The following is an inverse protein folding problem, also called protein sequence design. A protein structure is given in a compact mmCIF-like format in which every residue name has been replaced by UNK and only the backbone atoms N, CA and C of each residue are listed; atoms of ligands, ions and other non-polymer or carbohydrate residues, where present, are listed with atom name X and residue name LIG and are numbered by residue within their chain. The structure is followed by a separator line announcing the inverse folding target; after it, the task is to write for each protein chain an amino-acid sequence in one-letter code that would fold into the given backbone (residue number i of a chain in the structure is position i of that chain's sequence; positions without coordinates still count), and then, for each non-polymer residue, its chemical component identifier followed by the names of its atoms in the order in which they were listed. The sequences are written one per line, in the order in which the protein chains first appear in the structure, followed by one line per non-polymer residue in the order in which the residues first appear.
data_IF_218609959181
#
_entry.id   IF_218609959181
#
_cell.length_a   1.000
_cell.length_b   1.000
_cell.length_c   1.000
_cell.angle_alpha   90.00
_cell.angle_beta   90.00
_cell.angle_gamma   90.00
#
_symmetry.space_group_name_H-M   'P 1'
#
loop_
_entity.id
_entity.type
_entity.pdbx_description
1 polymer ?
#
# COMPACT_ATOMS: atom_id res chain seq x y z
N UNK A 1 -19.58 -0.73 0.72
CA UNK A 1 -19.14 -0.96 1.63
C UNK A 1 -17.93 -2.19 2.81
N UNK A 2 -18.76 -3.07 3.14
CA UNK A 2 -18.40 -4.29 4.21
C UNK A 2 -17.32 -4.99 3.48
N UNK A 3 -17.00 -5.41 2.04
CA UNK A 3 -16.13 -5.94 1.34
C UNK A 3 -15.07 -5.01 1.04
N UNK A 4 -15.25 -3.76 0.72
CA UNK A 4 -14.26 -3.23 0.85
C UNK A 4 -13.37 -2.42 1.70
N UNK A 5 -13.58 -2.63 2.53
CA UNK A 5 -13.41 -2.58 4.74
C UNK A 5 -13.06 -4.40 4.78
N UNK A 6 -13.21 -5.37 4.66
CA UNK A 6 -12.51 -6.37 5.03
C UNK A 6 -11.34 -6.65 4.02
N UNK A 7 -11.30 -6.44 2.60
CA UNK A 7 -10.15 -6.03 1.43
C UNK A 7 -9.14 -5.02 2.66
N UNK A 8 -9.41 -4.02 2.94
CA UNK A 8 -8.70 -2.86 3.81
C UNK A 8 -8.03 -3.75 4.80
N UNK A 9 -8.57 -4.19 5.83
CA UNK A 9 -8.47 -5.17 7.19
C UNK A 9 -7.23 -6.20 6.70
N UNK A 10 -7.84 -7.09 5.33
CA UNK A 10 -6.30 -7.94 5.13
C UNK A 10 -5.18 -7.48 4.62
N UNK A 11 -5.41 -6.44 3.83
CA UNK A 11 -3.88 -6.01 3.10
C UNK A 11 -3.39 -5.23 4.32
N UNK A 12 -4.18 -4.82 5.44
CA UNK A 12 -3.37 -4.20 6.36
C UNK A 12 -2.45 -5.37 7.79
N UNK A 13 -3.33 -6.01 7.39
CA UNK A 13 -2.91 -6.94 8.22
C UNK A 13 -1.64 -8.03 7.92
N UNK A 14 -2.00 -8.38 6.36
CA UNK A 14 -0.57 -8.22 5.26
C UNK A 14 0.25 -8.04 5.19
N UNK A 15 0.28 -6.24 5.38
CA UNK A 15 1.48 -5.14 5.64
C UNK A 15 2.33 -5.25 6.91
N UNK A 16 1.33 -5.57 8.03
CA UNK A 16 1.83 -5.77 9.43
C UNK A 16 2.84 -6.95 9.36
N UNK A 17 2.15 -8.18 9.37
CA UNK A 17 2.84 -9.54 9.24
C UNK A 17 3.98 -9.69 8.49
N UNK A 18 3.83 -9.50 7.03
CA UNK A 18 5.29 -9.54 6.73
C UNK A 18 6.32 -8.27 6.84
N UNK A 19 5.79 -7.42 6.59
CA UNK A 19 6.89 -6.25 6.65
C UNK A 19 7.23 -5.93 7.85
N UNK A 20 6.55 -5.57 9.22
CA UNK A 20 7.17 -6.38 10.58
C UNK A 20 7.54 -7.42 11.20
N UNK A 21 7.13 -8.25 10.23
CA UNK A 21 7.79 -10.12 10.78
C UNK A 21 9.31 -9.69 10.26
N UNK A 22 9.08 -9.57 8.84
CA UNK A 22 10.85 -9.38 8.18
C UNK A 22 12.19 -8.45 9.55
N UNK A 23 11.19 -7.58 9.90
CA UNK A 23 11.93 -6.64 10.81
C UNK A 23 12.38 -7.25 12.06
N UNK A 24 11.56 -8.39 12.71
CA UNK A 24 11.97 -9.09 13.44
C UNK A 24 12.78 -10.07 13.49
N UNK A 25 12.69 -10.73 11.98
CA UNK A 25 13.50 -11.64 11.85
C UNK A 25 15.29 -11.28 11.11
N UNK A 26 15.11 -9.74 10.83
CA UNK A 26 16.56 -8.89 10.71
C UNK A 26 17.80 -9.61 11.49
N UNK A 27 17.63 -10.42 12.47
CA UNK A 27 18.72 -11.62 13.28
C UNK A 27 18.83 -12.46 12.45
N UNK A 28 18.53 -12.64 11.67
CA UNK A 28 19.04 -14.20 10.35
C UNK A 28 19.96 -13.20 9.36
N UNK A 29 19.64 -12.14 9.28
CA UNK A 29 20.85 -11.76 8.18
C UNK A 29 20.33 -10.87 6.64
N UNK A 30 18.77 -10.73 6.72
CA UNK A 30 18.32 -10.04 5.75
C UNK A 30 18.37 -8.58 5.63
N UNK A 31 18.90 -8.10 6.40
CA UNK A 31 19.44 -6.74 6.76
C UNK A 31 18.45 -5.32 6.31
N UNK A 32 18.92 -4.56 6.53
CA UNK A 32 17.90 -3.05 6.06
C UNK A 32 17.12 -3.27 4.86
N UNK A 33 17.42 -3.69 3.73
CA UNK A 33 17.17 -3.70 2.37
C UNK A 33 16.48 -4.83 2.38
N UNK A 34 16.23 -6.19 3.10
CA UNK A 34 15.58 -7.04 2.80
C UNK A 34 13.87 -6.63 3.76
N UNK A 35 14.29 -6.39 4.48
CA UNK A 35 13.19 -5.54 5.45
C UNK A 35 12.28 -4.38 4.53
N UNK A 36 13.02 -3.45 3.77
CA UNK A 36 12.60 -2.35 2.97
C UNK A 36 11.85 -3.39 2.12
N UNK A 37 12.49 -3.89 1.25
CA UNK A 37 11.66 -4.76 -0.16
C UNK A 37 10.53 -5.91 0.29
N UNK A 38 10.42 -6.46 1.99
CA UNK A 38 9.37 -7.08 2.61
C UNK A 38 8.32 -5.81 2.28
N UNK A 39 8.10 -4.75 3.28
CA UNK A 39 7.13 -3.90 3.06
C UNK A 39 6.80 -3.42 1.64
N UNK A 40 7.23 -3.38 0.55
CA UNK A 40 7.26 -2.98 -0.72
C UNK A 40 6.76 -4.32 -1.43
N UNK A 41 7.56 -5.11 -1.44
CA UNK A 41 6.12 -6.60 -2.14
C UNK A 41 4.86 -6.85 -1.28
N UNK A 42 4.80 -6.88 -0.04
CA UNK A 42 3.96 -7.21 0.30
C UNK A 42 2.62 -6.35 -0.08
N UNK A 43 2.70 -4.57 -0.67
CA UNK A 43 1.86 -3.89 -0.96
C UNK A 43 2.03 -4.55 -2.46
N UNK A 44 3.05 -4.42 -3.11
CA UNK A 44 2.98 -4.75 -4.79
C UNK A 44 1.73 -6.40 -4.61
N UNK A 45 1.68 -7.33 -3.76
CA UNK A 45 1.07 -8.57 -3.83
C UNK A 45 -0.67 -7.77 -3.33
N UNK A 46 -0.50 -7.49 -2.38
CA UNK A 46 -1.84 -6.61 -1.64
C UNK A 46 -2.54 -6.10 -2.20
N UNK A 47 -1.69 -4.66 -3.34
CA UNK A 47 -2.12 -3.89 -4.34
C UNK A 47 -2.98 -4.90 -5.66
N UNK A 48 -2.44 -6.08 -6.14
CA UNK A 48 -2.83 -6.76 -7.15
C UNK A 48 -4.11 -7.37 -6.85
N UNK A 49 -3.98 -8.35 -5.46
CA UNK A 49 -5.08 -9.32 -4.73
C UNK A 49 -6.04 -8.31 -4.50
N UNK A 50 -6.23 -7.48 -3.21
CA UNK A 50 -7.29 -6.96 -2.89
C UNK A 50 -7.14 -5.42 -3.63
N UNK A 51 -6.62 -4.24 -4.03
CA UNK A 51 -6.26 -3.85 -4.51
C UNK A 51 -7.98 -3.49 -5.41
N UNK A 52 -8.20 -4.53 -6.40
CA UNK A 52 -9.06 -3.78 -7.23
C UNK A 52 -10.65 -3.90 -6.47
N UNK A 53 -10.49 -4.58 -4.63
CA UNK A 53 -11.89 -4.95 -3.98
C UNK A 53 -12.29 -3.55 -3.53
N UNK A 54 -11.08 -2.72 -2.89
CA UNK A 54 -11.09 -1.43 -1.79
C UNK A 54 -10.37 -0.08 -2.54
N UNK A 55 -9.46 -0.35 -3.23
CA UNK A 55 -8.58 0.13 -3.85
C UNK A 55 -7.18 0.20 -3.00
N UNK A 56 -6.84 -0.33 -2.46
CA UNK A 56 -5.69 -1.00 -1.71
C UNK A 56 -4.87 0.24 -1.11
N UNK A 57 -5.50 0.70 -0.11
CA UNK A 57 -5.03 2.28 0.85
C UNK A 57 -3.97 1.18 1.87
N UNK A 58 -4.60 0.25 2.72
CA UNK A 58 -3.81 -0.57 3.72
C UNK A 58 -3.39 0.40 4.35
N UNK A 59 -3.87 1.87 4.58
CA UNK A 59 -2.76 2.85 5.69
C UNK A 59 -3.94 4.16 5.73
N UNK A 60 -3.81 4.36 6.70
CA UNK A 60 -4.62 5.66 7.40
C UNK A 60 -3.79 6.96 6.57
N UNK A 61 -2.86 7.28 6.90
CA UNK A 61 -2.28 8.38 5.97
C UNK A 61 -2.59 8.44 3.90
N UNK A 62 -2.48 7.35 3.52
CA UNK A 62 -2.82 7.22 2.01
C UNK A 62 -4.25 7.46 1.71
N UNK A 63 -5.65 6.70 3.08
CA UNK A 63 -6.71 7.25 3.13
C UNK A 63 -6.84 8.51 3.17
N UNK A 64 -6.12 9.28 4.15
CA UNK A 64 -6.26 10.77 4.65
C UNK A 64 -6.02 11.68 3.37
N UNK A 65 -4.64 11.03 2.88
CA UNK A 65 -4.36 11.77 1.46
C UNK A 65 -5.44 11.79 -0.04
N UNK A 66 -6.09 10.77 0.19
CA UNK A 66 -7.15 10.59 -0.88
C UNK A 66 -8.11 11.15 -0.28
N UNK A 67 -8.81 10.97 0.55
CA UNK A 67 -9.84 11.79 1.36
C UNK A 67 -9.24 13.39 0.99
N UNK A 68 -8.60 14.15 1.37
CA UNK A 68 -7.95 15.21 1.22
C UNK A 68 -8.31 15.64 -0.35
N UNK A 69 -7.56 14.91 -0.86
CA UNK A 69 -7.77 14.92 -2.62
C UNK A 69 -9.22 14.60 -3.44
N UNK A 70 -10.05 14.62 -2.39
CA UNK A 70 -11.43 14.33 -2.66
C UNK A 70 -12.04 12.78 -3.77
N UNK A 71 -10.95 12.15 -3.53
CA UNK A 71 -11.05 10.82 -4.05
C UNK A 71 -12.29 9.30 -3.27
N UNK A 72 -12.21 10.14 -2.29
CA UNK A 72 -12.98 9.24 -1.11
C UNK A 72 -13.72 10.04 -0.31
N UNK A 73 -15.31 9.55 0.22
CA UNK A 73 -15.98 10.33 1.45
C UNK A 73 -15.26 10.24 2.42
N UNK A 74 -15.70 11.26 3.51
CA UNK A 74 -15.46 11.01 5.21
C UNK A 74 -16.26 9.84 5.81
N UNK A 75 -17.31 8.94 5.07
CA UNK A 75 -17.74 7.89 5.74
C UNK A 75 -16.78 6.97 5.41
N UNK A 76 -16.46 6.78 4.23
CA UNK A 76 -15.58 5.45 3.47
C UNK A 76 -13.75 5.69 3.88
N UNK A 77 -13.56 7.09 4.43
CA UNK A 77 -12.27 7.66 5.25
C UNK A 77 -11.97 6.79 6.98
N UNK A 78 -13.40 6.95 7.28
CA UNK A 78 -13.46 6.30 8.53
C UNK A 78 -13.74 5.04 8.63
N UNK A 79 -14.49 4.28 7.99
CA UNK A 79 -14.28 2.80 7.45
C UNK A 79 -12.96 2.24 7.30
N UNK A 80 -12.74 2.52 6.53
CA UNK A 80 -11.04 1.97 5.97
C UNK A 80 -10.20 2.05 7.50
N UNK A 81 -9.88 3.49 7.98
CA UNK A 81 -9.44 3.70 9.35
C UNK A 81 -9.20 2.65 10.15
N UNK A 82 -10.74 2.40 10.66
CA UNK A 82 -11.07 1.47 11.65
C UNK A 82 -11.08 -0.42 11.00
N UNK A 83 -11.39 -0.51 9.40
CA UNK A 83 -10.71 -1.96 9.33
C UNK A 83 -9.28 -1.60 9.11
N UNK A 84 -8.61 -0.84 8.68
CA UNK A 84 -7.22 -1.13 8.84
C UNK A 84 -6.48 -1.08 10.27
N UNK A 85 -6.84 -0.44 11.50
CA UNK A 85 -6.61 -0.67 12.57
C UNK A 85 -6.65 -2.41 13.09
N UNK A 86 -7.98 -2.90 13.39
CA UNK A 86 -8.37 -4.16 12.95
C UNK A 86 -7.41 -4.86 12.35
N UNK A 87 -7.15 -4.52 11.52
CA UNK A 87 -5.80 -6.17 10.33
C UNK A 87 -4.82 -5.51 10.85
N UNK A 88 -4.29 -4.31 11.56
CA UNK A 88 -3.16 -4.21 11.88
C UNK A 88 -2.87 -5.30 12.85
N UNK A 89 -3.85 -4.77 14.08
CA UNK A 89 -3.77 -5.58 15.24
C UNK A 89 -3.87 -7.34 14.78
N UNK A 90 -4.42 -7.76 13.98
CA UNK A 90 -4.57 -9.32 13.44
C UNK A 90 -3.38 -9.72 13.32
N UNK A 91 -2.77 -8.91 12.19
CA UNK A 91 -0.74 -9.06 11.77
C UNK A 91 -0.30 -9.56 13.06
N UNK A 92 -0.18 -8.38 13.95
CA UNK A 92 0.66 -8.14 15.02
C UNK A 92 0.10 -9.15 16.51
N UNK A 93 -0.97 -9.66 16.40
CA UNK A 93 -1.14 -10.54 17.14
C UNK A 93 -0.61 -12.14 16.56
N UNK A 94 -0.60 -12.36 15.63
CA UNK A 94 0.03 -13.52 14.80
C UNK A 94 1.18 -13.41 14.89
N UNK A 95 1.89 -12.40 14.61
CA UNK A 95 3.20 -12.12 14.75
C UNK A 95 4.17 -12.35 16.37
N UNK A 96 3.18 -11.90 17.41
CA UNK A 96 3.25 -12.33 18.95
C UNK A 96 2.97 -13.81 19.17
N UNK A 97 2.16 -14.19 18.45
CA UNK A 97 1.91 -15.34 18.81
C UNK A 97 3.10 -16.49 18.39
N UNK A 98 4.08 -16.42 17.31
CA UNK A 98 5.01 -16.87 16.65
C UNK A 98 6.17 -16.82 17.55
N UNK A 99 6.41 -15.47 17.85
CA UNK A 99 7.88 -14.82 18.05
C UNK A 99 7.87 -14.07 19.44
N UNK A 100 6.95 -14.19 20.01
CA UNK A 100 6.71 -13.29 21.55
C UNK A 100 6.92 -11.86 21.42
N UNK A 101 8.00 -11.18 22.32
CA UNK A 101 8.46 -9.84 22.25
C UNK A 101 9.52 -9.54 21.45
N UNK A 102 10.08 -10.36 20.15
CA UNK A 102 11.15 -10.97 19.86
C UNK A 102 11.58 -9.34 18.82
N UNK A 103 12.57 -8.99 18.96
CA UNK A 103 13.30 -7.59 18.37
C UNK A 103 11.97 -6.60 18.35
N UNK A 104 11.65 -6.30 19.58
CA UNK A 104 10.61 -5.45 19.73
C UNK A 104 9.35 -5.49 18.68
N UNK A 105 8.93 -6.59 18.22
CA UNK A 105 7.91 -6.83 17.41
C UNK A 105 7.84 -6.11 16.03
N UNK A 106 8.65 -5.62 15.99
CA UNK A 106 8.89 -4.60 14.60
C UNK A 106 8.44 -3.53 14.64
N UNK A 107 8.18 -2.75 16.13
CA UNK A 107 7.55 -1.65 16.25
C UNK A 107 8.35 -0.48 15.64
N UNK A 108 7.76 0.50 15.56
CA UNK A 108 8.55 2.27 15.73
C UNK A 108 8.83 2.74 16.66
N UNK A 109 10.12 3.39 16.71
CA UNK A 109 10.07 4.43 18.15
C UNK A 109 11.49 5.09 17.51
N UNK A 110 11.62 6.38 18.29
CA UNK A 110 12.94 6.84 17.95
C UNK A 110 13.66 7.31 19.59
N UNK A 111 14.62 7.97 18.98
CA UNK A 111 15.62 8.09 20.61
C UNK A 111 16.93 7.13 20.31
N UNK A 112 16.90 6.83 21.54
CA UNK A 112 17.79 5.76 22.54
C UNK A 112 17.75 4.22 21.83
N UNK A 113 18.17 3.59 21.08
CA UNK A 113 18.33 2.64 20.89
C UNK A 113 17.91 1.99 19.57
N UNK A 114 17.67 3.37 18.80
CA UNK A 114 17.93 3.15 17.58
C UNK A 114 19.27 3.24 16.36
N UNK A 115 19.53 3.10 15.64
CA UNK A 115 20.97 3.46 14.64
C UNK A 115 21.44 4.51 14.57
N UNK A 116 20.02 5.72 14.74
CA UNK A 116 20.46 6.77 14.82
C UNK A 116 19.78 7.12 16.03
N UNK A 117 20.26 8.25 16.86
CA UNK A 117 19.44 8.63 18.00
C UNK A 117 19.23 10.05 17.63
N UNK A 118 17.39 10.20 16.83
CA UNK A 118 16.96 11.53 16.63
C UNK A 118 16.14 11.91 17.74
N UNK A 119 16.12 13.37 18.24
CA UNK A 119 15.33 14.04 18.82
C UNK A 119 13.73 13.71 18.54
N UNK A 120 13.01 14.20 19.26
CA UNK A 120 11.65 14.13 18.75
C UNK A 120 11.07 15.02 17.40
N UNK A 121 11.81 16.07 17.42
CA UNK A 121 11.46 17.06 16.28
C UNK A 121 12.33 16.18 15.32
N UNK A 122 13.13 16.03 14.95
CA UNK A 122 13.86 15.41 14.28
C UNK A 122 13.09 14.16 13.60
N UNK A 123 12.79 12.73 14.51
CA UNK A 123 11.87 11.66 14.20
C UNK A 123 10.62 12.37 13.50
N UNK A 124 9.68 13.45 13.79
CA UNK A 124 8.88 14.29 13.37
C UNK A 124 8.94 14.41 11.63
N UNK A 125 9.56 15.51 12.02
CA UNK A 125 9.97 15.75 10.31
C UNK A 125 10.52 14.67 9.61
N UNK A 126 11.07 13.42 9.87
CA UNK A 126 11.52 12.12 9.12
C UNK A 126 10.58 11.63 8.67
N UNK A 127 9.75 11.51 9.72
CA UNK A 127 8.23 10.90 9.47
C UNK A 127 6.84 11.65 7.99
N UNK A 128 7.15 12.67 8.54
CA UNK A 128 6.07 13.76 7.19
C UNK A 128 7.22 13.83 6.52
N UNK A 129 8.43 13.77 6.48
CA UNK A 129 8.81 13.69 4.85
C UNK A 129 8.61 12.51 4.10
N UNK A 130 9.04 11.22 4.48
CA UNK A 130 8.94 9.99 4.28
C UNK A 130 7.34 9.51 3.73
N UNK A 131 6.66 9.85 4.80
CA UNK A 131 4.82 10.34 4.59
C UNK A 131 4.37 10.91 3.33
N UNK A 132 4.92 12.24 3.01
CA UNK A 132 4.85 13.48 1.97
C UNK A 132 5.18 12.83 0.74
N UNK A 133 6.32 12.10 0.85
CA UNK A 133 6.90 11.32 -0.29
C UNK A 133 6.36 10.05 -1.36
N UNK A 134 6.10 9.47 -0.44
CA UNK A 134 5.06 8.53 -0.07
C UNK A 134 3.89 8.44 -0.75
N UNK A 135 2.99 9.33 -0.23
CA UNK A 135 1.46 9.37 0.00
C UNK A 135 1.36 10.55 -1.40
N UNK A 136 2.74 11.61 -1.80
CA UNK A 136 2.46 12.11 -3.27
C UNK A 136 2.58 10.96 -4.39
N UNK A 137 3.61 10.13 -4.28
CA UNK A 137 3.71 8.98 -5.40
C UNK A 137 2.51 8.17 -5.38
N UNK A 138 1.58 7.72 -4.69
CA UNK A 138 0.41 7.67 -4.59
C UNK A 138 -1.01 8.32 -5.39
N UNK A 139 -0.78 9.34 -5.23
CA UNK A 139 -1.48 10.17 -5.99
C UNK A 139 -1.25 10.55 -6.90
N UNK A 140 0.22 10.22 -7.33
CA UNK A 140 0.19 10.87 -8.60
C UNK A 140 0.21 8.97 -9.51
N UNK A 141 0.24 8.43 -9.17
CA UNK A 141 0.35 7.13 -10.02
C UNK A 141 -1.06 7.02 -10.27
N UNK A 142 -1.91 7.07 -9.27
CA UNK A 142 -3.40 6.92 -9.75
C UNK A 142 -4.13 8.11 -9.95
N UNK A 143 -3.64 8.63 -10.28
CA UNK A 143 -4.89 9.61 -11.32
C UNK A 143 -5.15 9.49 -12.20
N UNK A 144 -6.15 9.76 -12.83
CA UNK A 144 -6.97 9.69 -13.92
C UNK A 144 -5.89 9.92 -15.23
N UNK A 145 -5.12 10.32 -15.23
CA UNK A 145 -4.66 10.60 -16.63
C UNK A 145 -3.79 9.60 -17.05
N UNK A 146 -3.10 9.07 -15.64
CA UNK A 146 -2.10 8.00 -15.70
C UNK A 146 -2.75 6.62 -15.85
N UNK A 147 -3.25 6.10 -16.98
CA UNK A 147 -4.53 5.27 -17.74
C UNK A 147 -3.52 3.85 -17.17
N UNK A 148 -2.57 3.78 -16.62
CA UNK A 148 -1.83 2.10 -16.89
C UNK A 148 -1.97 1.91 -15.04
N UNK A 149 -3.11 2.06 -14.80
CA UNK A 149 -3.52 0.51 -13.50
C UNK A 149 -2.53 -0.47 -13.55
N UNK A 150 -2.20 -0.89 -14.31
CA UNK A 150 -1.60 -1.94 -14.60
C UNK A 150 -0.15 -1.73 -13.74
N UNK A 151 0.52 -1.06 -13.99
CA UNK A 151 1.65 -0.55 -13.22
C UNK A 151 2.15 0.08 -11.58
N UNK A 152 0.19 0.45 -11.36
CA UNK A 152 0.48 1.53 -10.20
C UNK A 152 0.56 0.79 -9.04
N UNK A 153 0.25 -0.59 -8.58
CA UNK A 153 0.68 -1.67 -7.24
C UNK A 153 2.60 -1.74 -7.13
N UNK A 154 3.13 -1.77 -8.69
CA UNK A 154 4.70 -1.91 -8.22
C UNK A 154 5.47 -0.33 -8.04
N UNK A 155 4.46 0.41 -8.69
CA UNK A 155 5.51 2.02 -8.62
C UNK A 155 5.02 2.44 -6.91
N UNK A 156 3.95 1.89 -6.09
CA UNK A 156 3.29 2.14 -4.76
C UNK A 156 4.49 1.20 -4.06
N UNK A 157 4.44 -0.41 -4.30
CA UNK A 157 5.36 -0.74 -3.32
C UNK A 157 7.03 -0.34 -3.67
N UNK A 158 7.55 -0.13 -4.37
CA UNK A 158 8.32 0.41 -4.76
C UNK A 158 8.69 2.04 -4.11
N UNK A 159 7.62 2.52 -3.64
CA UNK A 159 7.47 3.95 -3.12
C UNK A 159 7.68 3.86 -1.73
N UNK A 160 7.27 2.54 -1.41
CA UNK A 160 7.20 2.33 0.18
C UNK A 160 8.42 1.69 0.32
N UNK A 161 9.38 0.97 -0.29
CA UNK A 161 10.70 0.10 -0.38
C UNK A 161 11.37 1.45 -0.11
N UNK A 162 11.69 2.22 -1.25
CA UNK A 162 12.43 3.56 -1.07
C UNK A 162 12.44 4.10 0.38
N UNK A 163 11.28 4.59 0.94
CA UNK A 163 11.38 5.36 2.28
C UNK A 163 11.40 4.08 3.05
N UNK A 164 11.30 3.04 3.44
CA UNK A 164 11.74 2.45 4.22
C UNK A 164 13.53 2.00 4.55
N UNK A 165 14.08 1.99 2.62
CA UNK A 165 15.59 1.93 2.99
C UNK A 165 16.46 3.31 3.37
N UNK A 166 15.88 4.48 3.57
CA UNK A 166 16.01 5.75 4.21
C UNK A 166 15.41 5.58 5.86
N UNK A 167 14.17 5.40 6.16
CA UNK A 167 13.78 5.52 7.56
C UNK A 167 14.38 4.45 8.46
N UNK A 168 14.34 2.94 7.79
CA UNK A 168 14.31 2.12 8.95
C UNK A 168 15.01 2.40 9.85
N UNK A 169 16.61 2.91 9.63
CA UNK A 169 17.57 3.05 10.54
C UNK A 169 17.15 4.03 11.96
N UNK A 170 16.26 5.27 11.38
CA UNK A 170 16.16 6.61 11.86
C UNK A 170 15.00 5.88 12.86
N UNK A 171 13.73 5.80 12.34
CA UNK A 171 12.35 4.95 13.38
C UNK A 171 12.03 3.97 12.89
N UNK A 172 12.72 3.04 12.16
CA UNK A 172 11.57 2.20 11.72
C UNK A 172 10.78 1.99 10.44
N UNK A 173 10.92 3.03 10.15
CA UNK A 173 9.87 3.82 9.16
C UNK A 173 8.20 3.75 9.20
N UNK A 174 7.29 4.45 9.51
CA UNK A 174 5.68 4.79 10.07
C UNK A 174 5.13 4.69 8.60
N UNK A 175 5.31 5.72 8.53
CA UNK A 175 4.32 6.65 7.32
C UNK A 175 3.23 5.73 7.00
N UNK A 176 2.70 5.24 8.02
CA UNK A 176 1.11 4.58 8.01
C UNK A 176 1.37 4.33 9.62
N UNK A 177 0.07 5.12 9.93
CA UNK A 177 -0.29 4.69 11.44
C UNK A 177 -0.98 3.41 11.79
N UNK A 178 -1.60 2.83 10.89
CA UNK A 178 -2.31 1.71 11.78
C UNK A 178 -0.99 0.53 11.49
N UNK A 179 0.19 0.19 11.02
CA UNK A 179 0.99 -0.06 10.67
C UNK A 179 1.90 0.08 12.16
N UNK A 180 2.02 1.18 12.76
CA UNK A 180 2.45 1.79 13.92
C UNK A 180 1.81 1.03 15.10
N UNK A 181 0.72 1.32 14.66
CA UNK A 181 -0.67 0.99 16.27
C UNK A 181 -0.41 -0.05 16.23
N UNK A 182 -0.84 -1.24 15.46
CA UNK A 182 -0.82 -2.84 15.84
C UNK A 182 0.67 -3.20 16.77
N UNK A 183 1.58 -3.10 16.30
CA UNK A 183 2.53 -3.82 16.79
C UNK A 183 3.01 -3.22 18.43
N UNK A 184 2.58 -1.48 18.11
CA UNK A 184 3.06 -0.68 19.57
C UNK A 184 2.13 -1.15 20.52
N UNK A 185 0.69 -1.26 20.45
CA UNK A 185 -0.55 -1.51 21.29
C UNK A 185 0.21 -3.43 22.15
N UNK A 186 0.28 -3.80 21.05
CA UNK A 186 0.82 -5.50 21.80
C UNK A 186 2.07 -5.59 22.46
N UNK A 187 3.10 -4.80 21.78
CA UNK A 187 4.22 -4.79 22.70
C UNK A 187 4.48 -3.80 23.82
N UNK A 188 3.43 -2.80 23.85
CA UNK A 188 3.97 -1.57 25.00
C UNK A 188 4.97 -0.91 25.03
N UNK A 189 5.09 -0.18 26.46
CA UNK A 189 6.35 0.65 26.57
C UNK A 189 6.69 1.74 25.75
N UNK A 190 8.00 2.10 25.73
CA UNK A 190 8.47 2.94 24.89
C UNK A 190 7.62 2.63 23.47
N UNK A 191 7.18 2.35 22.37
CA UNK A 191 6.89 2.04 21.32
C UNK A 191 5.32 2.78 21.61
N UNK A 192 4.72 2.22 22.47
CA UNK A 192 3.04 2.89 22.80
C UNK A 192 3.42 4.65 23.41
N UNK A 193 3.94 5.23 23.91
CA UNK A 193 3.86 6.25 24.50
C UNK A 193 4.54 7.51 23.25
N UNK A 194 5.08 6.77 22.42
CA UNK A 194 6.00 7.28 21.03
C UNK A 194 4.95 7.15 20.12
N UNK A 195 3.67 6.11 20.08
CA UNK A 195 2.74 6.30 18.82
C UNK A 195 2.02 7.65 18.30
N UNK A 196 1.55 8.33 19.25
CA UNK A 196 1.12 9.88 18.60
C UNK A 196 2.00 10.35 17.36
N UNK A 197 3.08 10.19 17.51
CA UNK A 197 4.04 10.85 16.55
C UNK A 197 4.26 10.08 15.61
N UNK A 198 3.65 8.63 15.56
CA UNK A 198 3.67 7.77 14.20
C UNK A 198 2.37 7.76 13.51
N UNK A 199 1.33 8.50 14.08
CA UNK A 199 0.43 8.76 14.04
C UNK A 199 0.15 10.68 13.02
N UNK A 200 0.67 10.98 14.28
CA UNK A 200 0.44 13.03 13.43
C UNK A 200 1.35 13.06 12.29
N UNK A 201 2.88 12.32 12.81
CA UNK A 201 3.18 13.04 11.58
C UNK A 201 3.44 12.17 10.01
N UNK A 202 2.89 10.77 9.67
CA UNK A 202 2.36 10.82 8.60
C UNK A 202 0.88 10.91 8.17
N UNK A 203 -0.24 11.86 8.89
CA UNK A 203 -1.06 12.68 8.82
C UNK A 203 -0.65 13.83 8.16
N UNK A 204 0.28 14.79 9.02
CA UNK A 204 1.09 15.65 8.04
C UNK A 204 1.82 15.51 6.81
N UNK A 205 2.68 14.63 6.87
CA UNK A 205 2.91 14.69 5.58
C UNK A 205 1.80 14.31 4.47
N UNK A 206 0.68 13.68 4.84
CA UNK A 206 -0.19 13.13 3.65
C UNK A 206 -1.04 14.19 3.05
N UNK A 207 -1.40 15.08 4.30
CA UNK A 207 -1.58 16.42 4.03
C UNK A 207 -1.11 17.15 3.23
N UNK A 208 0.57 17.65 3.28
CA UNK A 208 1.18 18.06 2.46
C UNK A 208 1.08 18.17 1.10
N UNK A 209 1.47 16.50 0.56
CA UNK A 209 1.28 15.14 -0.20
C UNK A 209 0.09 15.69 -0.97
N UNK A 210 -0.94 15.95 -0.51
CA UNK A 210 -2.55 16.42 -0.92
C UNK A 210 -2.07 17.88 -1.40
N UNK A 211 -1.91 18.54 -0.99
CA UNK A 211 -1.66 20.06 -0.97
C UNK A 211 -0.65 20.45 -2.19
N UNK A 212 -0.14 19.65 -2.16
CA UNK A 212 1.80 19.99 -3.22
C UNK A 212 0.51 19.27 -4.52
N UNK A 213 -0.15 18.21 -4.28
CA UNK A 213 -0.45 17.00 -5.61
C UNK A 213 -1.54 18.05 -6.52
N UNK A 214 -2.86 18.91 -5.41
CA UNK A 214 -3.80 20.13 -6.12
C UNK A 214 -2.96 20.92 -6.64
N UNK A 215 -1.88 21.48 -6.38
CA UNK A 215 -1.27 22.61 -6.53
C UNK A 215 -0.57 22.45 -8.69
N UNK A 216 0.03 21.26 -8.59
CA UNK A 216 0.89 20.67 -9.79
C UNK A 216 -0.09 19.84 -10.35
N UNK A 217 -1.20 19.22 -10.45
CA UNK A 217 -2.35 18.43 -11.20
C UNK A 217 -3.19 19.46 -11.73
N UNK A 218 -2.66 19.53 -13.06
CA UNK A 218 -3.71 20.63 -13.95
C UNK A 218 -5.32 20.00 -13.36
N UNK A 219 -6.44 21.00 -12.91
CA UNK A 219 -7.47 20.75 -12.69
C UNK A 219 -8.33 20.40 -13.90
N UNK A 220 -8.16 19.47 -14.42
CA UNK A 220 -9.39 19.02 -15.28
C UNK A 220 -10.64 19.08 -14.16
N UNK A 221 -11.52 20.17 -14.32
CA UNK A 221 -13.03 20.09 -14.13
C UNK A 221 -13.84 19.09 -14.13
N UNK A 222 -14.28 17.76 -13.43
CA UNK A 222 -15.15 16.90 -13.44
C UNK A 222 -14.60 16.49 -12.03
N UNK A 223 -15.93 16.21 -11.38
CA UNK A 223 -16.02 14.81 -9.85
C UNK A 223 -14.59 13.65 -10.82
N UNK A 224 -13.98 13.72 -9.05
CA UNK A 224 -12.96 12.59 -9.66
C UNK A 224 -13.61 11.46 -9.05
N UNK A 225 -14.43 10.86 -9.55
CA UNK A 225 -14.68 9.38 -9.78
C UNK A 225 -12.93 8.94 -9.36
N UNK A 226 -13.16 7.83 -8.16
CA UNK A 226 -11.78 7.12 -7.77
C UNK A 226 -11.69 5.91 -8.74
N UNK A 227 -10.63 6.23 -9.95
CA UNK A 227 -10.63 4.66 -10.60
C UNK A 227 -10.12 3.86 -9.78
N UNK A 228 -10.09 2.35 -9.02
CA UNK A 228 -10.04 1.55 -8.88
C UNK A 228 -9.09 1.16 -10.05
N UNK A 229 -7.35 0.63 -9.35
CA UNK A 229 -6.20 0.01 -10.13
C UNK A 229 -7.79 -1.13 -10.76
N UNK A 230 -7.59 -0.60 -12.36
CA UNK A 230 -8.63 -1.71 -13.11
C UNK A 230 -7.66 -2.56 -13.43
N UNK A 231 -7.37 -3.96 -13.06
CA UNK A 231 -6.01 -4.85 -13.62
C UNK A 231 -6.84 -5.08 -14.56
N UNK A 232 -6.67 -5.64 -16.06
CA UNK A 232 -7.42 -6.51 -16.74
C UNK A 232 -7.72 -7.86 -16.31
N UNK A 233 -8.76 -8.03 -16.72
CA UNK A 233 -9.57 -9.52 -16.42
C UNK A 233 -8.61 -10.27 -16.22
N UNK A 234 -8.72 -11.35 -15.24
CA UNK A 234 -7.91 -12.55 -15.90
C UNK A 234 -8.63 -12.98 -17.10
N UNK A 235 -7.39 -13.95 -18.28
CA UNK A 235 -8.00 -14.68 -18.90
C UNK A 235 -8.77 -15.58 -18.88
N UNK A 236 -9.69 -15.26 -19.63
CA UNK A 236 -11.06 -16.30 -19.16
C UNK A 236 -10.41 -17.66 -19.67
N UNK A 237 -9.52 -18.22 -19.16
CA UNK A 237 -9.39 -20.04 -19.87
C UNK A 237 -10.88 -20.78 -19.86
N UNK A 238 -11.76 -20.27 -21.32
CA UNK A 238 -12.48 -21.60 -21.39
C UNK A 238 -11.98 -23.19 -21.71
N UNK A 239 -12.51 -23.71 -20.73
CA UNK A 239 -12.34 -25.33 -20.46
C UNK A 239 -12.56 -25.78 -22.30
N UNK A 240 -11.67 -26.05 -22.52
CA UNK A 240 -11.65 -26.65 -24.04
C UNK A 240 -11.53 -28.07 -23.71
N UNK A 241 -12.68 -28.33 -22.89
CA UNK A 241 -13.46 -30.27 -23.36
C UNK A 241 -13.30 -30.68 -24.36
N UNK A 242 -11.58 -31.23 -25.33
CA UNK A 242 -12.14 -31.73 -26.74
C UNK A 242 -11.71 -33.29 -25.82
N UNK A 243 -12.53 -33.82 -25.54
CA UNK A 243 -12.28 -35.21 -25.36
C UNK A 243 -11.81 -36.26 -26.80
N UNK A 244 -10.42 -36.43 -26.60
CA UNK A 244 -9.30 -37.27 -27.58
C UNK A 244 -9.53 -38.32 -26.92
N UNK A 245 -9.75 -39.68 -27.97
CA UNK A 245 -9.77 -40.81 -27.34
C UNK A 245 -8.22 -41.48 -27.82
N UNK A 246 -7.64 -41.81 -26.73
CA UNK A 246 -6.26 -42.40 -26.66
C UNK A 246 -5.68 -42.87 -27.78
N UNK A 247 -4.34 -42.27 -28.30
CA UNK A 247 -2.92 -42.49 -29.18
C UNK A 247 -2.47 -41.39 -29.46
N UNK A 248 -1.30 -41.76 -28.64
CA UNK A 248 -0.24 -41.20 -28.18
C UNK A 248 0.51 -40.63 -29.60
N UNK A 249 0.50 -39.05 -29.53
CA UNK A 249 1.17 -38.50 -30.36
C UNK A 249 1.50 -37.26 -29.55
N UNK A 250 2.52 -36.36 -29.51
CA UNK A 250 2.67 -35.06 -28.90
C UNK A 250 2.66 -34.10 -30.23
N UNK A 251 1.52 -33.53 -30.09
CA UNK A 251 1.40 -32.58 -30.59
C UNK A 251 1.63 -30.80 -30.30
N UNK A 252 2.85 -30.51 -30.50
CA UNK A 252 3.07 -28.88 -30.11
C UNK A 252 1.91 -27.97 -30.40
N UNK A 253 1.57 -27.26 -29.41
CA UNK A 253 0.47 -26.16 -29.42
C UNK A 253 0.88 -25.27 -29.58
N UNK A 254 0.28 -24.77 -31.35
CA UNK A 254 1.01 -23.27 -31.79
C UNK A 254 -0.03 -22.28 -30.75
N UNK A 255 0.80 -21.22 -30.39
CA UNK A 255 -0.41 -20.47 -29.75
C UNK A 255 -0.83 -18.98 -31.36
N UNK A 256 -1.83 -19.57 -31.40
CA UNK A 256 -3.17 -18.30 -31.85
C UNK A 256 -3.29 -17.18 -31.22
N UNK A 257 -2.59 -16.27 -31.69
CA UNK A 257 -2.99 -14.91 -31.24
C UNK A 257 -4.54 -13.97 -31.42
N UNK A 258 -5.43 -14.01 -30.75
CA UNK A 258 -6.88 -13.48 -30.92
C UNK A 258 -6.68 -11.92 -31.33
N UNK A 259 -6.72 -11.30 -32.15
CA UNK A 259 -6.99 -10.09 -32.59
C UNK A 259 -8.21 -9.48 -32.34
N UNK A 260 -7.98 -8.55 -31.30
CA UNK A 260 -9.33 -8.25 -31.01
C UNK A 260 -9.08 -6.69 -31.72
N UNK A 261 -10.58 -6.60 -32.93
CA UNK A 261 -10.39 -5.12 -33.51
C UNK A 261 -11.39 -4.42 -32.89
N UNK A 262 -10.19 -3.30 -32.24
CA UNK A 262 -10.68 -2.04 -31.91
C UNK A 262 -11.43 -1.43 -33.19
N UNK A 263 -12.93 -1.30 -33.26
CA UNK A 263 -13.31 -0.42 -33.63
C UNK A 263 -13.22 0.90 -32.98
N UNK A 264 -12.29 2.53 -33.82
CA UNK A 264 -12.45 3.60 -33.24
C UNK A 264 -14.01 4.23 -34.05
N UNK A 265 -14.87 4.89 -33.12
CA UNK A 265 -15.85 5.41 -33.97
C UNK A 265 -14.83 7.08 -33.87
N UNK A 266 -14.88 7.46 -35.01
CA UNK A 266 -14.26 8.83 -35.16
C UNK A 266 -15.35 9.70 -34.49
N UNK A 267 -15.51 10.81 -33.98
CA UNK A 267 -16.79 11.76 -33.50
C UNK A 267 -16.21 13.03 -34.54
N UNK A 268 -16.92 12.99 -35.42
CA UNK A 268 -17.17 14.36 -36.38
C UNK A 268 -17.15 15.68 -35.73
N UNK A 269 -15.91 16.31 -35.22
CA UNK A 269 -16.71 17.51 -35.28
C UNK A 269 -16.86 18.71 -36.04
N UNK A 270 -18.08 18.57 -36.34
CA UNK A 270 -18.44 19.85 -37.61
C UNK A 270 -18.63 20.73 -36.87
N UNK A 271 -17.78 21.90 -37.52
CA UNK A 271 -18.00 23.42 -37.44
C UNK A 271 -19.28 23.79 -36.90
N UNK A 272 -19.11 24.72 -35.86
CA UNK A 272 -20.08 25.96 -35.44
C UNK A 272 -19.86 26.68 -34.70
#
# INVERSE_FOLDING_TARGET
MFRKSIAEAIGTAALVFFGAGAAITNGFGIGFVGIALAFGLVIVAMAYSMGAVSGGHFNPAVSFGMFLDGRIRGTQLLEYIIAQMVGALIGALFLYKIFGRLNGLGTNSYGAGRAVNLTTGGAFLVEVLLTFFFVLAVLGVTAKKHRNGAVAGIVIGLALTLVHLFGLPLTGTSVNPARSFGPALIYGGTPWHQLWLFILAPLVGAALAAGVWRLVSQKTAAHHDYVPVAYPPAPVYAPTTTYVPETTTYVQEAYVPVETETAYIVEDDGDR
#
